data_IF_874410067466
#
_entry.id   IF_874410067466
#
_cell.length_a   1.000
_cell.length_b   1.000
_cell.length_c   1.000
_cell.angle_alpha   90.00
_cell.angle_beta   90.00
_cell.angle_gamma   90.00
#
_symmetry.space_group_name_H-M   'P 1'
#
loop_
_entity.id
_entity.type
_entity.pdbx_description
1 polymer ?
#
# COMPACT_ATOMS: atom_id res chain seq x y z
N UNK A 1 11.97 -25.14 15.36
CA UNK A 1 10.77 -25.90 14.09
C UNK A 1 10.12 -24.49 14.10
N UNK A 2 9.41 -24.05 12.90
CA UNK A 2 8.82 -23.38 12.52
C UNK A 2 7.27 -23.75 12.46
N UNK A 3 6.81 -23.09 13.51
CA UNK A 3 5.35 -23.20 13.71
C UNK A 3 4.36 -22.02 13.10
N UNK A 4 3.70 -22.81 11.66
CA UNK A 4 2.81 -21.56 11.06
C UNK A 4 1.29 -21.45 11.32
N UNK A 5 1.08 -20.03 11.73
CA UNK A 5 -0.27 -19.84 12.01
C UNK A 5 -1.51 -19.91 11.04
N UNK A 6 -1.02 -19.05 9.77
CA UNK A 6 -2.11 -18.95 9.06
C UNK A 6 -1.96 -19.67 7.55
N UNK A 7 -0.90 -20.73 7.87
CA UNK A 7 -0.94 -21.15 6.27
C UNK A 7 -0.57 -22.79 6.65
N UNK A 8 -1.05 -23.34 5.37
CA UNK A 8 -0.92 -24.56 4.96
C UNK A 8 -0.84 -25.01 3.45
N UNK A 9 -0.17 -26.30 3.61
CA UNK A 9 0.15 -26.45 2.18
C UNK A 9 -0.33 -26.53 1.10
N UNK A 10 -0.73 -26.03 -0.26
CA UNK A 10 -1.37 -26.10 -1.10
C UNK A 10 -2.82 -25.19 -0.62
N UNK A 11 -2.47 -24.10 0.30
CA UNK A 11 -3.23 -23.13 0.75
C UNK A 11 -3.96 -22.20 -0.74
N UNK A 12 -4.97 -21.64 -0.68
CA UNK A 12 -5.45 -20.86 -1.94
C UNK A 12 -6.05 -19.42 -1.84
N UNK A 13 -5.43 -18.67 -2.13
CA UNK A 13 -5.61 -17.13 -1.92
C UNK A 13 -5.92 -16.55 -3.20
N UNK A 14 -6.73 -15.17 -3.24
CA UNK A 14 -7.13 -14.68 -4.07
C UNK A 14 -6.64 -13.30 -4.57
N UNK A 15 -5.26 -13.11 -3.71
CA UNK A 15 -4.76 -11.56 -3.26
C UNK A 15 -3.20 -11.73 -3.65
N UNK A 16 -2.43 -10.94 -4.50
CA UNK A 16 -0.87 -11.02 -4.77
C UNK A 16 0.23 -11.31 -3.62
N UNK A 17 -0.54 -10.38 -2.69
CA UNK A 17 0.52 -10.46 -1.48
C UNK A 17 0.00 -10.52 0.03
N UNK A 18 1.20 -12.18 0.21
CA UNK A 18 0.28 -12.63 1.40
C UNK A 18 0.87 -12.62 2.71
N UNK A 19 0.19 -12.40 3.62
CA UNK A 19 0.98 -12.22 4.84
C UNK A 19 1.18 -13.76 5.51
N UNK A 20 2.60 -14.24 5.91
CA UNK A 20 3.16 -15.22 6.43
C UNK A 20 3.04 -15.10 7.94
N UNK A 21 2.54 -15.57 9.16
CA UNK A 21 2.62 -15.34 10.10
C UNK A 21 2.91 -16.64 11.06
N UNK A 22 3.71 -16.79 12.01
CA UNK A 22 4.20 -18.07 12.80
C UNK A 22 5.38 -17.96 13.81
N UNK A 23 5.81 -19.12 14.42
CA UNK A 23 6.41 -18.88 15.63
C UNK A 23 7.58 -19.50 15.23
N UNK A 24 9.28 -20.05 15.95
CA UNK A 24 9.96 -20.56 16.11
C UNK A 24 10.04 -21.61 17.29
N UNK A 25 9.35 -22.65 17.08
CA UNK A 25 9.76 -23.34 18.49
C UNK A 25 10.19 -24.95 18.04
N UNK A 26 11.05 -25.20 19.50
CA UNK A 26 11.76 -24.11 20.62
C UNK A 26 12.19 -23.19 19.78
N UNK A 27 12.44 -21.80 20.63
CA UNK A 27 13.20 -20.33 20.16
C UNK A 27 14.66 -20.63 19.68
N UNK A 28 15.19 -20.44 18.80
CA UNK A 28 16.49 -20.86 18.22
C UNK A 28 17.25 -19.47 18.67
N UNK A 29 16.99 -18.22 19.10
CA UNK A 29 17.97 -17.13 19.52
C UNK A 29 17.84 -16.53 18.01
N UNK A 30 17.69 -16.79 17.00
CA UNK A 30 17.35 -16.22 15.31
C UNK A 30 16.61 -15.23 14.95
N UNK A 31 17.24 -13.94 14.89
CA UNK A 31 16.77 -12.58 15.04
C UNK A 31 16.46 -12.54 13.32
N UNK A 32 16.16 -13.22 12.59
CA UNK A 32 15.33 -13.25 11.28
C UNK A 32 15.29 -14.39 10.88
N UNK A 33 14.75 -14.55 10.10
CA UNK A 33 13.69 -15.17 9.34
C UNK A 33 14.40 -14.96 7.57
N UNK A 34 14.36 -16.00 6.61
CA UNK A 34 14.44 -16.08 5.07
C UNK A 34 13.31 -16.46 4.47
N UNK A 35 12.68 -15.76 3.31
CA UNK A 35 11.36 -16.38 2.86
C UNK A 35 12.01 -16.29 0.93
N UNK A 36 11.58 -17.49 0.79
CA UNK A 36 12.04 -17.10 -0.50
C UNK A 36 11.35 -17.68 -1.21
N UNK A 37 10.51 -17.52 -2.71
CA UNK A 37 9.59 -18.10 -3.28
C UNK A 37 10.02 -18.39 -4.56
N UNK A 38 9.65 -19.67 -4.48
CA UNK A 38 10.33 -20.25 -5.92
C UNK A 38 8.47 -20.54 -7.12
N UNK A 39 8.57 -20.62 -8.02
CA UNK A 39 7.35 -20.61 -9.27
C UNK A 39 8.13 -21.20 -10.21
N UNK A 40 7.94 -22.09 -10.74
CA UNK A 40 8.02 -23.16 -12.54
C UNK A 40 8.80 -22.12 -13.65
N UNK A 41 8.26 -20.51 -13.63
CA UNK A 41 8.41 -19.65 -14.45
C UNK A 41 9.79 -18.83 -14.09
N UNK A 42 9.81 -18.57 -12.91
CA UNK A 42 10.82 -16.99 -12.59
C UNK A 42 11.70 -17.53 -11.99
N UNK A 43 12.74 -16.44 -11.88
CA UNK A 43 14.01 -16.05 -10.81
C UNK A 43 13.46 -16.19 -9.10
N UNK A 44 13.90 -16.66 -8.01
CA UNK A 44 13.89 -17.30 -6.85
C UNK A 44 14.35 -15.39 -6.18
N UNK A 45 13.00 -14.84 -5.56
CA UNK A 45 12.92 -13.93 -4.83
C UNK A 45 13.24 -14.62 -3.71
N UNK A 46 14.33 -14.03 -2.55
CA UNK A 46 14.64 -13.80 -1.02
C UNK A 46 14.46 -12.98 -0.75
N UNK A 47 13.92 -12.56 0.93
CA UNK A 47 13.97 -11.60 1.82
C UNK A 47 14.13 -12.09 2.64
N UNK A 48 14.75 -10.81 3.92
CA UNK A 48 15.10 -11.13 5.18
C UNK A 48 14.11 -10.13 5.85
N UNK A 49 13.43 -10.87 6.69
CA UNK A 49 12.79 -10.88 7.78
C UNK A 49 12.82 -10.72 9.10
N UNK A 50 12.50 -9.70 10.13
CA UNK A 50 13.25 -9.60 11.19
C UNK A 50 12.55 -10.61 12.32
N UNK A 51 12.81 -11.66 13.20
CA UNK A 51 12.37 -12.13 13.95
C UNK A 51 11.70 -10.87 15.46
N UNK A 52 10.70 -10.88 16.26
CA UNK A 52 10.78 -10.50 17.39
C UNK A 52 10.56 -11.46 18.15
N UNK A 53 11.24 -11.67 19.38
CA UNK A 53 11.32 -12.94 20.07
C UNK A 53 10.96 -14.37 19.63
N UNK A 54 10.07 -14.99 19.20
CA UNK A 54 10.39 -16.01 18.55
C UNK A 54 8.85 -16.05 17.51
N UNK A 55 8.83 -14.89 17.21
CA UNK A 55 7.62 -14.80 16.26
C UNK A 55 8.17 -13.53 15.15
N UNK A 56 7.28 -14.06 13.91
CA UNK A 56 7.64 -13.58 12.59
C UNK A 56 6.47 -13.28 11.77
N UNK A 57 6.36 -12.21 10.66
CA UNK A 57 5.80 -11.74 10.05
C UNK A 57 6.57 -11.15 9.32
N UNK A 58 5.75 -12.00 7.88
CA UNK A 58 6.37 -12.01 6.58
C UNK A 58 5.42 -11.68 5.49
N UNK A 59 5.63 -10.55 4.14
CA UNK A 59 4.95 -10.45 3.36
C UNK A 59 5.59 -10.56 2.07
N UNK A 60 4.76 -11.97 1.61
CA UNK A 60 5.10 -12.45 0.25
C UNK A 60 4.70 -12.45 -0.80
N UNK A 61 5.53 -11.81 -2.09
CA UNK A 61 4.94 -11.98 -2.98
C UNK A 61 4.67 -13.48 -3.84
N UNK A 62 3.02 -13.31 -4.53
CA UNK A 62 2.48 -14.43 -5.24
C UNK A 62 2.71 -14.50 -6.43
N UNK A 63 3.30 -15.23 -7.51
CA UNK A 63 2.61 -15.49 -8.81
C UNK A 63 1.35 -15.92 -9.32
N UNK A 64 0.71 -15.79 -10.09
CA UNK A 64 -0.43 -16.46 -10.58
C UNK A 64 0.01 -18.00 -10.43
N UNK A 65 -0.74 -19.09 -9.89
CA UNK A 65 -0.95 -20.80 -9.83
C UNK A 65 0.08 -20.83 -8.67
N UNK A 66 0.81 -22.21 -8.37
CA UNK A 66 1.47 -22.54 -7.42
C UNK A 66 2.68 -21.90 -6.60
N UNK A 67 3.38 -21.31 -5.93
CA UNK A 67 4.42 -20.86 -5.60
C UNK A 67 4.86 -21.45 -4.21
N UNK A 68 5.80 -22.29 -4.28
CA UNK A 68 6.58 -22.76 -3.31
C UNK A 68 7.47 -21.97 -2.22
N UNK A 69 6.90 -21.96 -1.27
CA UNK A 69 8.19 -20.65 0.07
C UNK A 69 8.50 -21.37 0.70
N UNK A 70 10.12 -21.21 0.18
CA UNK A 70 11.01 -21.85 1.53
C UNK A 70 11.06 -20.57 2.61
N UNK A 71 10.93 -21.34 3.82
CA UNK A 71 11.35 -20.37 5.36
C UNK A 71 12.11 -20.93 5.89
N UNK A 72 13.39 -20.07 6.06
CA UNK A 72 14.35 -20.47 7.06
C UNK A 72 14.80 -19.82 7.56
N UNK A 73 15.09 -20.13 8.66
CA UNK A 73 16.40 -19.50 9.97
C UNK A 73 17.92 -20.62 9.77
N UNK A 74 18.79 -19.80 10.24
CA UNK A 74 20.19 -20.61 10.31
C UNK A 74 20.01 -22.60 10.89
N UNK A 75 18.48 -22.35 12.06
CA UNK A 75 18.40 -23.72 12.57
C UNK A 75 17.39 -24.44 11.97
N UNK A 76 16.30 -24.17 11.05
CA UNK A 76 15.42 -24.86 10.28
C UNK A 76 14.70 -24.31 8.99
N UNK A 77 14.17 -25.12 8.85
CA UNK A 77 13.99 -25.03 7.17
C UNK A 77 12.08 -25.47 7.38
N UNK A 78 11.03 -24.80 6.73
CA UNK A 78 9.93 -25.33 6.58
C UNK A 78 9.98 -25.03 4.80
N UNK A 79 8.87 -25.48 4.02
CA UNK A 79 8.77 -25.16 2.58
C UNK A 79 7.19 -26.20 2.52
N UNK A 80 6.62 -25.08 2.13
CA UNK A 80 4.71 -25.50 1.78
C UNK A 80 4.76 -24.67 0.41
N UNK A 81 3.40 -24.67 0.10
CA UNK A 81 3.11 -23.83 -1.71
C UNK A 81 1.60 -23.37 -1.33
N UNK A 82 1.68 -22.37 -1.49
CA UNK A 82 0.52 -21.40 -1.62
C UNK A 82 0.26 -21.23 -3.35
N UNK A 83 -1.84 -21.58 -3.58
CA UNK A 83 -1.65 -20.73 -4.82
C UNK A 83 -2.58 -20.11 -4.96
N UNK A 84 -1.88 -18.94 -5.41
CA UNK A 84 -2.93 -17.78 -6.02
C UNK A 84 -3.60 -18.12 -7.16
N UNK A 85 -4.76 -17.89 -7.02
CA UNK A 85 -5.61 -17.83 -7.77
C UNK A 85 -6.55 -16.26 -8.37
N UNK A 86 -6.26 -15.83 -9.73
CA UNK A 86 -7.31 -14.97 -10.02
C UNK A 86 -8.78 -14.52 -9.92
N UNK A 87 -9.29 -14.58 -9.16
CA UNK A 87 -10.69 -14.12 -8.92
C UNK A 87 -11.23 -13.19 -10.29
N UNK A 88 -11.55 -14.28 -11.16
CA UNK A 88 -12.38 -13.15 -12.65
C UNK A 88 -14.09 -13.05 -12.25
N UNK A 89 -14.36 -13.46 -11.02
CA UNK A 89 -15.99 -13.99 -11.19
C UNK A 89 -16.35 -12.22 -10.92
N UNK A 90 -15.74 -11.36 -10.22
CA UNK A 90 -16.50 -10.27 -9.35
C UNK A 90 -16.51 -9.41 -10.58
N UNK A 91 -17.52 -8.82 -10.85
CA UNK A 91 -17.28 -7.58 -11.24
C UNK A 91 -16.55 -6.19 -10.50
N UNK A 92 -16.59 -6.44 -9.24
CA UNK A 92 -16.22 -5.25 -8.07
C UNK A 92 -14.67 -5.16 -7.84
N UNK A 93 -14.62 -3.96 -8.34
CA UNK A 93 -13.12 -3.63 -7.87
C UNK A 93 -12.80 -2.75 -7.30
N UNK A 94 -11.77 -2.14 -6.94
CA UNK A 94 -11.31 -1.18 -6.03
C UNK A 94 -9.55 -0.61 -7.30
N UNK A 95 -9.98 0.76 -7.26
CA UNK A 95 -8.90 1.17 -7.76
C UNK A 95 -8.53 2.96 -7.68
N UNK A 96 -6.91 2.48 -7.06
CA UNK A 96 -6.54 3.79 -6.76
C UNK A 96 -5.79 4.11 -7.60
N UNK A 97 -6.13 6.04 -7.54
CA UNK A 97 -5.53 6.93 -8.52
C UNK A 97 -4.86 8.01 -7.66
N UNK A 98 -3.56 8.38 -8.47
CA UNK A 98 -3.04 9.39 -7.98
C UNK A 98 -3.18 10.47 -9.10
N UNK A 99 -3.98 11.94 -8.12
CA UNK A 99 -4.70 12.70 -9.21
C UNK A 99 -3.72 13.91 -9.51
N UNK A 100 -3.33 14.78 -10.34
CA UNK A 100 -2.52 15.64 -10.57
C UNK A 100 -3.37 16.72 -11.61
N UNK A 101 -3.46 18.07 -10.73
CA UNK A 101 -4.34 18.71 -11.40
C UNK A 101 -3.66 19.71 -12.30
N UNK A 102 -4.64 20.02 -13.11
CA UNK A 102 -3.86 20.38 -14.62
C UNK A 102 -3.03 21.57 -14.69
N UNK A 103 -2.72 21.99 -13.19
CA UNK A 103 -1.52 22.83 -13.17
C UNK A 103 -0.24 23.02 -12.12
N UNK A 104 -0.76 21.43 -12.05
CA UNK A 104 0.58 20.41 -10.91
C UNK A 104 1.70 20.01 -11.78
N UNK A 105 2.83 19.51 -11.08
CA UNK A 105 3.72 18.67 -11.71
C UNK A 105 3.64 17.86 -11.42
N UNK A 106 2.67 16.86 -10.31
CA UNK A 106 2.32 15.75 -9.64
C UNK A 106 3.50 14.89 -8.68
N UNK A 107 4.00 16.37 -8.08
CA UNK A 107 5.20 16.00 -6.69
C UNK A 107 4.58 16.01 -5.31
N UNK A 108 5.01 15.13 -4.92
CA UNK A 108 4.36 15.40 -3.38
C UNK A 108 5.35 15.71 -2.66
N UNK A 109 4.91 16.08 -1.07
CA UNK A 109 5.99 16.86 -0.08
C UNK A 109 6.77 15.38 0.65
N UNK A 110 7.73 15.55 0.27
CA UNK A 110 9.05 14.86 0.70
C UNK A 110 10.38 15.21 1.64
N UNK A 111 10.98 14.48 2.48
CA UNK A 111 12.42 14.86 2.73
C UNK A 111 13.40 14.95 2.17
N UNK A 112 14.44 15.74 2.31
CA UNK A 112 15.77 15.78 1.89
C UNK A 112 16.41 14.11 1.25
N UNK A 113 17.15 14.22 0.21
CA UNK A 113 17.37 13.23 -0.31
C UNK A 113 16.37 11.82 -1.05
N UNK A 114 15.08 12.20 -0.51
CA UNK A 114 14.11 11.41 -1.59
C UNK A 114 13.74 12.50 -2.94
N UNK A 115 13.30 11.37 -3.84
CA UNK A 115 13.10 11.51 -4.92
C UNK A 115 11.15 11.44 -5.15
N UNK A 116 10.67 12.74 -5.52
CA UNK A 116 9.20 12.92 -4.65
C UNK A 116 8.57 12.78 -6.34
N UNK A 117 8.54 11.87 -7.17
CA UNK A 117 8.28 11.86 -8.19
C UNK A 117 6.64 11.17 -8.06
N UNK A 118 5.52 11.55 -9.27
CA UNK A 118 4.15 10.93 -9.70
C UNK A 118 4.37 9.13 -9.44
N UNK A 119 5.78 8.87 -9.76
CA UNK A 119 6.00 7.48 -10.16
C UNK A 119 6.16 6.38 -8.79
N UNK A 120 6.86 7.34 -7.62
CA UNK A 120 7.31 6.98 -6.39
C UNK A 120 6.24 6.97 -5.64
N UNK A 121 5.09 8.36 -6.22
CA UNK A 121 3.63 8.12 -5.43
C UNK A 121 2.82 7.34 -5.70
N UNK A 122 2.93 6.84 -6.95
CA UNK A 122 1.95 5.78 -7.36
C UNK A 122 2.36 4.19 -6.89
N UNK A 123 3.65 3.97 -6.58
CA UNK A 123 4.32 3.09 -5.67
C UNK A 123 3.86 2.55 -4.53
N UNK A 124 3.95 3.85 -3.63
CA UNK A 124 3.94 3.90 -2.38
C UNK A 124 2.33 3.58 -2.02
N UNK A 125 1.45 4.23 -2.71
CA UNK A 125 -0.15 4.10 -2.82
C UNK A 125 -0.38 2.79 -3.00
N UNK A 126 0.28 2.54 -4.22
CA UNK A 126 -0.01 0.85 -4.63
C UNK A 126 0.50 -0.40 -3.80
N UNK A 127 1.18 0.20 -3.22
CA UNK A 127 1.79 -0.78 -2.22
C UNK A 127 0.63 -0.97 -0.62
N UNK A 128 0.49 0.27 -0.38
CA UNK A 128 -0.42 0.74 0.51
C UNK A 128 -1.53 -0.15 0.21
N UNK A 129 -1.90 0.20 -0.59
CA UNK A 129 -3.33 -0.61 -1.07
C UNK A 129 -3.34 -2.06 -1.09
N UNK A 130 -2.17 -2.95 -1.25
CA UNK A 130 -2.09 -4.34 -1.54
C UNK A 130 -1.51 -4.75 -0.49
N UNK A 131 -1.01 -3.48 1.11
CA UNK A 131 -1.03 -4.25 2.34
C UNK A 131 -2.17 -4.36 2.74
N UNK A 132 -3.59 -3.22 2.37
CA UNK A 132 -4.75 -2.95 3.28
C UNK A 132 -5.41 -4.08 2.77
N UNK A 133 -4.96 -4.72 1.42
CA UNK A 133 -5.83 -5.78 0.94
C UNK A 133 -5.20 -6.98 1.42
N UNK A 134 -4.18 -7.18 1.94
CA UNK A 134 -3.43 -8.68 2.38
C UNK A 134 -4.31 -8.51 3.84
N UNK A 135 -4.04 -7.49 4.51
CA UNK A 135 -4.67 -6.86 6.04
C UNK A 135 -6.30 -7.24 6.00
N UNK A 136 -6.80 -6.97 5.76
CA UNK A 136 -8.17 -7.17 5.47
C UNK A 136 -8.49 -8.76 4.95
N UNK A 137 -8.06 -9.62 4.19
CA UNK A 137 -7.96 -10.98 4.06
C UNK A 137 -7.77 -11.52 5.49
N UNK A 138 -6.65 -11.28 6.06
CA UNK A 138 -6.28 -11.71 7.07
C UNK A 138 -7.16 -11.42 8.50
N UNK A 139 -7.52 -10.20 8.36
CA UNK A 139 -8.49 -9.63 9.56
C UNK A 139 -9.73 -10.54 9.57
N UNK A 140 -10.53 -10.81 8.25
CA UNK A 140 -11.46 -11.55 7.83
C UNK A 140 -11.64 -13.01 8.52
N UNK A 141 -10.26 -13.41 7.99
CA UNK A 141 -9.69 -14.70 8.40
C UNK A 141 -9.77 -15.05 9.82
N UNK A 142 -9.23 -13.91 10.44
CA UNK A 142 -9.02 -13.74 12.19
C UNK A 142 -10.20 -13.85 12.81
N UNK A 143 -11.89 -12.95 12.24
CA UNK A 143 -12.27 -12.97 13.06
C UNK A 143 -14.19 -13.94 12.57
N UNK A 144 -13.77 -14.34 10.90
CA UNK A 144 -14.57 -15.05 10.68
C UNK A 144 -14.47 -16.47 9.81
N UNK A 145 -13.29 -16.59 10.03
CA UNK A 145 -12.69 -18.14 9.74
C UNK A 145 -11.96 -18.26 8.05
N UNK A 146 -13.07 -17.17 7.22
CA UNK A 146 -12.37 -17.10 6.28
C UNK A 146 -11.42 -16.31 5.37
N UNK A 147 -11.18 -15.85 4.43
CA UNK A 147 -10.08 -15.02 3.60
C UNK A 147 -11.26 -14.18 2.54
N UNK A 148 -11.31 -13.23 2.90
CA UNK A 148 -11.95 -12.11 2.00
C UNK A 148 -11.81 -10.61 2.01
N UNK A 149 -11.49 -10.51 0.55
CA UNK A 149 -10.80 -9.28 -0.01
C UNK A 149 -11.14 -8.25 -0.86
N UNK A 150 -10.90 -7.23 -1.14
CA UNK A 150 -11.34 -6.53 -2.30
C UNK A 150 -10.57 -6.80 -3.80
N UNK A 151 -11.03 -6.72 -5.04
CA UNK A 151 -10.42 -6.98 -6.25
C UNK A 151 -9.48 -5.44 -6.33
N UNK A 152 -8.16 -5.29 -7.06
CA UNK A 152 -7.80 -4.04 -7.35
C UNK A 152 -7.51 -4.13 -9.36
N UNK A 153 -8.45 -3.35 -9.71
CA UNK A 153 -9.17 -3.16 -11.12
C UNK A 153 -7.59 -3.13 -12.16
N UNK A 154 -6.49 -3.02 -11.63
CA UNK A 154 -4.92 -3.06 -12.35
C UNK A 154 -4.91 -4.55 -12.42
N UNK A 155 -5.08 -5.73 -11.28
CA UNK A 155 -4.78 -7.14 -11.36
C UNK A 155 -5.40 -7.47 -12.14
N UNK A 156 -6.76 -7.03 -13.07
CA UNK A 156 -7.28 -7.77 -14.08
C UNK A 156 -6.69 -7.30 -15.23
N UNK A 157 -6.15 -6.40 -15.50
CA UNK A 157 -5.68 -6.42 -16.66
C UNK A 157 -4.25 -6.82 -17.24
N UNK A 158 -3.48 -7.30 -16.13
CA UNK A 158 -2.49 -8.58 -16.38
C UNK A 158 -2.45 -9.17 -17.15
N UNK A 159 -2.59 -9.23 -18.57
CA UNK A 159 -2.15 -10.77 -19.41
C UNK A 159 -0.63 -11.19 -18.68
N UNK A 160 -0.63 -12.26 -17.95
CA UNK A 160 0.44 -13.09 -17.38
C UNK A 160 1.45 -11.86 -17.73
N UNK A 161 2.22 -11.18 -17.27
CA UNK A 161 3.32 -10.65 -17.51
C UNK A 161 4.16 -11.28 -16.24
N UNK A 162 5.57 -11.83 -17.30
CA UNK A 162 6.14 -13.21 -16.53
C UNK A 162 7.38 -12.80 -16.03
N UNK A 163 7.46 -11.92 -15.28
CA UNK A 163 8.63 -10.97 -14.50
C UNK A 163 8.53 -10.80 -13.52
N UNK A 164 8.59 -11.51 -12.43
CA UNK A 164 8.14 -10.83 -10.36
C UNK A 164 9.82 -10.05 -10.65
N UNK A 165 10.99 -10.00 -11.20
CA UNK A 165 12.02 -8.51 -11.13
C UNK A 165 11.94 -7.44 -11.36
N UNK A 166 10.68 -6.94 -10.90
CA UNK A 166 9.96 -5.92 -10.89
C UNK A 166 8.83 -5.48 -10.16
N UNK A 167 8.41 -6.39 -9.48
CA UNK A 167 7.77 -6.70 -8.29
C UNK A 167 7.57 -4.83 -7.46
N UNK A 168 8.67 -4.27 -8.00
CA UNK A 168 9.37 -2.97 -7.10
C UNK A 168 8.64 -1.63 -8.51
N UNK A 169 7.65 -2.28 -9.60
CA UNK A 169 7.59 -1.02 -10.61
C UNK A 169 5.91 -1.03 -11.99
N UNK A 170 5.52 -2.02 -10.44
CA UNK A 170 3.72 -2.20 -11.34
C UNK A 170 3.10 -1.49 -10.43
N UNK A 171 2.89 -0.28 -10.06
CA UNK A 171 1.83 0.48 -9.33
C UNK A 171 0.75 -0.03 -9.69
N UNK A 172 -0.55 -0.59 -8.29
CA UNK A 172 -1.37 -0.79 -9.34
C UNK A 172 -2.35 0.67 -8.67
N UNK A 173 -1.77 1.99 -8.60
CA UNK A 173 -2.20 2.82 -8.98
C UNK A 173 -1.50 3.47 -10.21
N UNK A 174 -2.49 4.19 -10.56
CA UNK A 174 -2.65 4.83 -11.98
C UNK A 174 -2.70 6.34 -11.84
N UNK A 175 -1.83 7.08 -12.69
CA UNK A 175 -1.85 8.90 -12.15
C UNK A 175 -3.13 9.38 -13.14
N UNK A 176 -3.93 9.89 -12.51
CA UNK A 176 -4.79 10.74 -13.73
C UNK A 176 -4.67 12.01 -13.44
N UNK A 177 -4.45 12.49 -14.57
CA UNK A 177 -4.46 13.95 -15.10
C UNK A 177 -5.59 14.70 -15.21
N UNK A 178 -6.26 15.43 -13.94
CA UNK A 178 -7.40 16.28 -14.11
C UNK A 178 -7.53 17.52 -14.45
N UNK A 179 -9.06 17.74 -14.75
CA UNK A 179 -9.02 18.95 -15.26
C UNK A 179 -8.86 20.34 -14.32
N UNK A 180 -9.16 19.50 -12.85
CA UNK A 180 -8.75 20.67 -11.51
C UNK A 180 -7.91 20.98 -11.67
N UNK A 181 -8.05 22.86 -11.31
CA UNK A 181 -6.00 23.59 -10.63
C UNK A 181 -6.65 23.37 -9.54
N UNK A 182 -4.88 23.23 -8.78
CA UNK A 182 -4.53 23.79 -7.87
C UNK A 182 -5.47 24.94 -6.98
N UNK A 183 -5.56 25.95 -7.91
CA UNK A 183 -6.51 27.03 -7.50
C UNK A 183 -7.71 26.79 -6.94
N UNK A 184 -8.29 26.40 -7.65
CA UNK A 184 -9.86 25.45 -7.46
C UNK A 184 -10.09 24.63 -6.22
N UNK A 185 -8.72 23.60 -6.36
CA UNK A 185 -9.32 22.69 -4.74
C UNK A 185 -8.63 23.34 -3.76
N UNK A 186 -8.04 24.41 -4.14
CA UNK A 186 -7.71 25.37 -2.22
C UNK A 186 -8.65 26.34 -1.82
N UNK A 187 -9.42 26.81 -3.01
CA UNK A 187 -10.69 27.78 -3.30
C UNK A 187 -12.08 26.85 -2.35
N UNK A 188 -12.29 26.18 -2.62
CA UNK A 188 -13.48 25.00 -2.86
C UNK A 188 -13.81 23.87 -1.56
N UNK A 189 -14.70 23.73 -1.03
CA UNK A 189 -14.76 22.55 -0.14
C UNK A 189 -14.11 21.15 -0.28
N UNK A 190 -14.17 20.55 0.34
CA UNK A 190 -13.73 18.94 0.27
C UNK A 190 -14.92 18.58 -0.84
N UNK A 191 -16.01 18.80 -0.55
CA UNK A 191 -17.10 17.73 -0.89
C UNK A 191 -17.44 18.73 -2.38
N UNK A 192 -17.35 19.87 -2.90
CA UNK A 192 -16.63 20.56 -4.31
C UNK A 192 -16.12 20.05 -4.91
N UNK A 193 -14.68 19.51 -4.24
CA UNK A 193 -13.69 18.75 -5.06
C UNK A 193 -13.95 17.72 -5.31
N UNK A 194 -14.59 16.79 -4.20
CA UNK A 194 -14.88 15.86 -4.26
C UNK A 194 -15.92 15.25 -5.93
N UNK A 195 -17.11 16.11 -5.47
CA UNK A 195 -18.20 16.22 -7.07
C UNK A 195 -17.96 16.50 -7.76
N UNK A 196 -16.62 17.59 -8.23
CA UNK A 196 -16.22 17.63 -9.66
C UNK A 196 -15.72 16.59 -10.15
N UNK A 197 -14.35 15.65 -9.11
CA UNK A 197 -13.78 14.99 -9.20
C UNK A 197 -14.61 13.45 -9.79
N UNK A 198 -15.66 13.30 -8.93
CA UNK A 198 -16.29 12.07 -9.24
C UNK A 198 -17.19 12.38 -10.98
N UNK A 199 -17.32 13.59 -11.14
CA UNK A 199 -18.18 13.75 -12.60
C UNK A 199 -17.18 13.13 -13.64
N UNK A 200 -15.81 13.97 -13.39
CA UNK A 200 -14.72 14.06 -14.27
C UNK A 200 -14.37 12.14 -14.46
N UNK A 201 -14.25 11.86 -12.93
CA UNK A 201 -13.86 10.31 -13.32
C UNK A 201 -15.11 9.01 -14.16
N UNK A 202 -16.40 9.39 -14.03
CA UNK A 202 -17.69 9.13 -14.44
C UNK A 202 -17.48 9.15 -15.96
N UNK A 203 -17.12 10.67 -16.97
CA UNK A 203 -17.08 10.78 -17.82
C UNK A 203 -15.78 10.08 -18.77
N UNK A 204 -14.86 9.88 -17.88
CA UNK A 204 -13.32 9.52 -18.54
C UNK A 204 -13.31 8.43 -18.46
N UNK A 205 -14.04 7.55 -17.53
CA UNK A 205 -14.20 6.09 -17.25
C UNK A 205 -15.33 5.56 -17.03
N UNK A 206 -16.24 5.74 -18.10
CA UNK A 206 -17.56 5.22 -17.90
C UNK A 206 -17.58 3.75 -17.47
N UNK A 207 -17.08 2.95 -18.38
CA UNK A 207 -17.05 1.50 -18.24
C UNK A 207 -16.62 1.23 -16.53
N UNK A 208 -17.53 0.15 -15.99
CA UNK A 208 -17.44 -0.30 -14.84
C UNK A 208 -17.43 0.96 -13.58
N UNK A 209 -17.58 1.61 -14.02
CA UNK A 209 -17.42 2.98 -12.78
C UNK A 209 -18.32 2.82 -11.31
N UNK A 210 -19.11 1.96 -12.17
CA UNK A 210 -20.54 2.16 -10.72
C UNK A 210 -20.11 0.79 -9.83
N UNK A 211 -19.25 -0.43 -10.60
CA UNK A 211 -19.07 -1.66 -9.89
C UNK A 211 -17.10 -1.00 -8.92
N UNK A 212 -16.76 0.31 -9.51
CA UNK A 212 -15.32 0.67 -9.05
C UNK A 212 -15.75 0.95 -8.03
N UNK A 213 -14.85 1.32 -6.92
CA UNK A 213 -14.96 2.07 -5.68
C UNK A 213 -13.17 2.45 -6.20
N UNK A 214 -13.28 4.04 -6.17
CA UNK A 214 -11.85 4.58 -6.31
C UNK A 214 -11.68 5.41 -5.07
N UNK A 215 -10.35 5.00 -5.11
CA UNK A 215 -9.16 5.87 -4.28
C UNK A 215 -8.82 6.92 -4.55
N UNK A 216 -9.22 7.88 -4.54
CA UNK A 216 -8.48 9.15 -5.24
C UNK A 216 -7.51 9.81 -4.17
N UNK A 217 -5.89 9.96 -4.68
CA UNK A 217 -4.89 10.53 -3.84
C UNK A 217 -4.54 11.92 -4.25
N UNK A 218 -4.63 13.28 -3.76
CA UNK A 218 -4.07 14.57 -4.52
C UNK A 218 -2.62 14.85 -4.01
N UNK A 219 -2.17 14.85 -5.60
CA UNK A 219 -0.92 15.15 -5.28
C UNK A 219 -0.75 16.64 -5.00
N UNK A 220 -1.61 17.50 -5.23
CA UNK A 220 -1.32 19.15 -4.68
C UNK A 220 -1.54 19.27 -2.92
N UNK A 221 -1.70 17.85 -2.18
CA UNK A 221 -1.50 18.03 -0.86
C UNK A 221 -0.24 18.75 -0.44
N UNK A 222 -0.28 20.11 0.43
CA UNK A 222 0.72 20.88 1.21
C UNK A 222 0.81 21.37 2.56
N UNK A 223 1.94 20.49 3.14
CA UNK A 223 1.56 21.31 4.73
C UNK A 223 2.66 22.20 4.57
N UNK A 224 2.74 23.50 5.28
CA UNK A 224 2.81 24.88 5.17
C UNK A 224 3.48 24.31 6.69
N UNK A 225 5.17 24.38 6.96
CA UNK A 225 5.66 24.30 8.50
C UNK A 225 5.09 25.54 8.73
N UNK A 226 5.47 26.23 10.28
CA UNK A 226 5.32 27.14 10.88
C UNK A 226 6.61 28.03 10.76
N UNK A 227 6.77 29.79 10.88
CA UNK A 227 7.27 30.32 10.45
C UNK A 227 8.80 30.09 11.61
N UNK A 228 7.96 29.86 12.51
CA UNK A 228 9.06 29.60 13.97
C UNK A 228 9.16 28.41 14.50
N UNK A 229 9.80 27.29 13.82
CA UNK A 229 10.02 26.14 14.66
C UNK A 229 9.97 25.60 15.97
N UNK A 230 8.95 26.23 16.83
CA UNK A 230 9.14 26.09 18.39
C UNK A 230 9.20 24.61 18.70
N UNK A 231 9.44 23.76 19.95
CA UNK A 231 9.71 22.58 20.03
C UNK A 231 8.20 22.10 20.51
N UNK A 232 7.16 22.47 20.00
CA UNK A 232 5.90 22.58 20.80
C UNK A 232 5.39 21.60 20.06
N UNK A 233 4.75 20.41 19.97
CA UNK A 233 4.29 19.37 19.04
C UNK A 233 3.14 19.74 18.79
N UNK A 234 2.49 20.54 17.55
CA UNK A 234 1.23 20.83 16.99
C UNK A 234 0.21 20.16 16.89
N UNK A 235 -0.76 20.27 17.85
CA UNK A 235 -1.74 19.04 17.73
C UNK A 235 -2.67 19.21 16.41
N UNK A 236 -3.70 18.01 15.90
CA UNK A 236 -3.51 17.61 14.99
C UNK A 236 -4.56 18.22 13.67
N UNK A 237 -5.53 19.39 14.65
CA UNK A 237 -6.29 20.53 14.28
C UNK A 237 -5.15 21.94 13.28
N UNK A 238 -3.98 21.81 13.97
CA UNK A 238 -2.83 22.33 13.65
C UNK A 238 -2.30 22.73 12.48
N UNK A 239 -2.14 21.09 12.05
CA UNK A 239 -1.51 20.31 11.42
C UNK A 239 -2.87 20.29 10.24
N UNK A 240 -3.79 19.89 10.21
CA UNK A 240 -4.90 20.36 9.36
C UNK A 240 -5.31 22.00 8.77
N UNK A 241 -4.98 22.57 9.40
CA UNK A 241 -4.89 24.17 9.31
C UNK A 241 -3.47 24.70 8.19
N UNK A 242 -2.96 24.27 8.94
CA UNK A 242 -1.63 24.37 7.78
C UNK A 242 -1.33 23.06 6.42
N UNK A 243 -2.37 22.38 6.03
CA UNK A 243 -2.77 21.96 5.55
C UNK A 243 -3.17 22.21 4.36
N UNK A 244 -2.58 22.60 2.81
CA UNK A 244 -3.61 22.80 1.66
C UNK A 244 -4.23 21.46 1.06
N UNK A 245 -5.19 21.22 0.38
CA UNK A 245 -5.74 20.36 0.02
C UNK A 245 -5.40 18.81 0.81
N UNK A 246 -5.75 18.65 2.00
CA UNK A 246 -5.48 17.61 2.85
C UNK A 246 -7.66 16.89 3.11
N UNK A 247 -7.40 15.72 2.23
CA UNK A 247 -9.08 15.36 2.35
C UNK A 247 -9.11 14.07 2.98
N UNK A 248 -9.75 13.92 3.48
CA UNK A 248 -10.02 12.56 4.15
C UNK A 248 -12.13 12.24 3.96
N UNK A 249 -12.51 12.36 2.98
CA UNK A 249 -13.79 12.53 2.45
C UNK A 249 -14.16 10.89 2.08
N UNK A 250 -14.59 10.41 1.91
CA UNK A 250 -15.33 9.13 1.42
C UNK A 250 -16.94 8.61 1.23
N UNK A 251 -17.43 9.30 -0.13
CA UNK A 251 -19.00 8.41 -0.24
C UNK A 251 -18.88 8.24 -1.48
N UNK A 252 -20.53 7.82 -1.76
CA UNK A 252 -20.79 7.53 -3.61
C UNK A 252 -19.99 6.62 -4.31
N UNK A 253 -18.96 5.65 -3.91
CA UNK A 253 -18.15 5.28 -4.58
C UNK A 253 -16.68 5.95 -4.79
N UNK A 254 -16.38 6.94 -4.17
CA UNK A 254 -15.40 7.71 -4.25
C UNK A 254 -14.41 7.63 -2.93
N UNK A 255 -13.32 7.50 -2.57
CA UNK A 255 -12.66 7.98 -1.74
C UNK A 255 -11.87 9.51 -2.02
N UNK A 256 -11.99 10.41 -1.41
CA UNK A 256 -10.33 11.78 -1.94
C UNK A 256 -9.71 11.36 -0.78
N UNK A 257 -8.72 11.50 -0.84
CA UNK A 257 -7.39 11.34 0.02
C UNK A 257 -6.24 12.87 -0.48
N UNK A 258 -5.79 13.35 1.27
CA UNK A 258 -4.65 13.84 0.77
C UNK A 258 -2.99 13.12 0.94
N UNK A 259 -2.26 13.64 0.34
CA UNK A 259 -0.89 12.96 0.29
C UNK A 259 0.30 13.41 1.30
N UNK A 260 -0.11 14.26 2.46
CA UNK A 260 0.38 14.67 2.76
C UNK A 260 1.60 14.13 4.05
N UNK A 261 1.73 12.73 4.01
CA UNK A 261 2.39 11.52 5.29
C UNK A 261 2.98 10.85 3.92
N UNK A 262 2.74 10.95 2.76
CA UNK A 262 3.27 9.97 1.80
C UNK A 262 4.85 9.72 1.83
N UNK A 263 5.40 10.45 2.41
CA UNK A 263 7.07 10.29 2.22
C UNK A 263 6.81 9.45 3.50
N UNK A 264 6.17 9.00 4.64
CA UNK A 264 6.64 8.09 5.32
C UNK A 264 6.43 6.76 4.66
N UNK A 265 5.80 6.48 3.80
CA UNK A 265 4.73 5.31 2.99
C UNK A 265 6.34 4.27 2.67
N UNK A 266 6.06 2.96 2.50
CA UNK A 266 7.49 2.46 1.92
C UNK A 266 7.01 2.41 0.59
N UNK A 267 7.77 2.31 -0.44
CA UNK A 267 7.86 2.75 -1.77
C UNK A 267 7.90 0.86 -2.40
N UNK A 268 8.45 0.01 -2.17
CA UNK A 268 8.82 -1.34 -2.03
C UNK A 268 8.44 -1.96 -1.39
N UNK A 269 8.57 -3.20 -1.00
CA UNK A 269 8.42 -4.46 -0.17
C UNK A 269 9.48 -5.00 0.58
N UNK A 270 10.92 -4.46 -0.04
CA UNK A 270 12.18 -4.08 0.82
C UNK A 270 12.05 -3.19 1.83
N UNK A 271 11.75 -2.11 1.96
CA UNK A 271 12.49 -0.97 2.13
C UNK A 271 10.82 -0.79 3.46
N UNK A 272 9.55 -2.01 3.58
CA UNK A 272 8.57 -2.08 4.24
C UNK A 272 9.04 -2.01 5.72
N UNK A 273 9.94 -3.32 6.14
CA UNK A 273 10.57 -3.43 7.63
C UNK A 273 10.79 -2.12 8.23
N UNK A 274 12.19 -1.32 7.13
CA UNK A 274 12.83 -0.03 7.43
C UNK A 274 11.89 1.02 7.52
N UNK A 275 10.88 0.81 6.63
CA UNK A 275 9.69 2.28 7.10
C UNK A 275 8.95 2.12 8.57
N UNK A 276 8.39 0.95 8.44
CA UNK A 276 7.67 0.37 9.51
C UNK A 276 8.18 0.44 11.27
N UNK A 277 9.48 0.35 10.86
CA UNK A 277 10.09 -0.38 11.85
C UNK A 277 11.03 1.11 12.58
N UNK A 278 11.05 2.65 11.50
CA UNK A 278 11.28 3.81 11.78
C UNK A 278 10.94 4.33 13.03
N UNK A 279 11.81 4.61 14.10
CA UNK A 279 11.51 5.36 15.34
C UNK A 279 11.67 6.75 15.03
N UNK A 280 12.54 7.55 13.84
CA UNK A 280 13.06 8.64 13.59
C UNK A 280 11.63 10.28 13.86
N UNK A 281 12.11 10.92 14.81
CA UNK A 281 10.85 12.08 14.80
C UNK A 281 10.90 12.51 13.49
N UNK A 282 9.40 12.82 13.21
CA UNK A 282 9.27 13.46 11.37
C UNK A 282 10.10 14.88 11.36
N UNK A 283 10.95 15.36 10.48
CA UNK A 283 11.32 16.82 10.14
C UNK A 283 10.43 17.42 10.37
N UNK A 284 9.83 18.66 11.23
CA UNK A 284 9.06 19.82 11.67
C UNK A 284 8.80 20.57 9.94
N UNK A 285 9.23 20.19 8.88
CA UNK A 285 9.18 20.93 7.93
C UNK A 285 7.87 19.96 6.69
N UNK A 286 8.01 18.59 7.56
CA UNK A 286 6.61 17.48 6.97
C UNK A 286 5.95 17.71 7.81
N UNK A 287 4.12 17.07 7.03
CA UNK A 287 3.10 16.62 7.85
C UNK A 287 3.64 15.79 8.81
N UNK A 288 3.13 15.77 10.31
CA UNK A 288 3.49 14.57 10.96
C UNK A 288 1.96 14.14 11.54
N UNK A 289 1.36 12.52 11.05
CA UNK A 289 0.60 12.52 11.42
C UNK A 289 0.40 11.36 12.40
N UNK A 290 1.64 10.87 13.04
CA UNK A 290 2.02 9.67 13.99
C UNK A 290 0.67 9.78 15.21
N UNK A 291 0.57 10.98 15.36
CA UNK A 291 -0.17 11.08 16.72
C UNK A 291 0.58 11.04 18.02
N UNK A 292 1.91 11.58 17.29
CA UNK A 292 3.23 11.63 18.71
C UNK A 292 3.68 10.24 18.88
N UNK A 293 2.95 8.84 18.14
CA UNK A 293 3.78 7.91 18.71
C UNK A 293 5.04 6.92 17.33
#
# INVERSE_FOLDING_TARGET
MFNILNAYDLLTVNYPLFQLKGNIDPYCQCQSVFVSVHNDHKRDLEMKWTVCESMFKVFVPLSIGCNTLQLRCEHHLAEFRIVYVHNRDSPYTVRPIYVICSDDTGWFQAPAGMVPTKESACKRIGLGIRLLQTLTAEAFLSELGMRCTFLIKEELSRKSSRNISGWSSEACCNCHYSSLSKTFVNSNTPEDVWKKLAYELYEKYPHNFENTKWVAFMACTRYHPPKKINSEFLSYNEILLRTTAHFALGTGGLALLGTGTLHAWPETLKDLQVVLGNTRIVDPTLMDDTAYR
#
